data_IF_933117739933
#
_entry.id   IF_933117739933
#
_cell.length_a   1.000
_cell.length_b   1.000
_cell.length_c   1.000
_cell.angle_alpha   90.00
_cell.angle_beta   90.00
_cell.angle_gamma   90.00
#
_symmetry.space_group_name_H-M   'P 1'
#
loop_
_entity.id
_entity.type
_entity.pdbx_description
1 polymer ?
#
# COMPACT_ATOMS: atom_id res chain seq x y z
N UNK A 1 8.28 -0.75 37.23
CA UNK A 1 7.55 -2.12 37.13
C UNK A 1 6.96 -2.80 38.47
N UNK A 2 7.71 -2.66 38.88
CA UNK A 2 7.12 -2.90 41.10
C UNK A 2 6.12 -2.67 41.30
N UNK A 3 6.11 -1.39 40.98
CA UNK A 3 4.94 -0.36 41.73
C UNK A 3 3.97 -0.18 40.98
N UNK A 4 3.70 -0.29 39.72
CA UNK A 4 2.97 -0.47 38.49
C UNK A 4 2.32 -1.86 38.73
N UNK A 5 3.12 -2.69 39.06
CA UNK A 5 1.98 -4.14 39.18
C UNK A 5 1.49 -4.52 40.40
N UNK A 6 1.28 -3.71 41.35
CA UNK A 6 0.67 -3.63 42.36
C UNK A 6 -0.42 -2.73 42.54
N UNK A 7 -0.55 -1.36 42.05
CA UNK A 7 -1.14 -0.05 42.08
C UNK A 7 -1.82 -0.50 40.80
N UNK A 8 -1.69 -1.03 39.97
CA UNK A 8 -2.29 -0.73 38.66
C UNK A 8 -1.80 -1.72 37.36
N UNK A 9 -2.55 -3.33 37.47
CA UNK A 9 -2.05 -4.17 36.67
C UNK A 9 -2.60 -3.60 35.19
N UNK A 10 -3.35 -2.87 34.80
CA UNK A 10 -3.64 -2.84 33.60
C UNK A 10 -2.82 -2.00 32.71
N UNK A 11 -2.14 -0.95 33.50
CA UNK A 11 -1.41 -0.31 32.87
C UNK A 11 0.34 -0.94 32.86
N UNK A 12 0.64 -2.19 33.53
CA UNK A 12 1.75 -2.33 33.60
C UNK A 12 1.56 -3.25 32.43
N UNK A 13 0.36 -3.91 32.11
CA UNK A 13 0.41 -4.97 30.82
C UNK A 13 0.80 -4.15 29.57
N UNK A 14 0.30 -2.85 29.46
CA UNK A 14 0.22 -1.86 28.11
C UNK A 14 1.72 -1.57 28.03
N UNK A 15 2.38 -0.88 29.15
CA UNK A 15 3.39 -0.55 29.38
C UNK A 15 4.94 -1.47 28.86
N UNK A 16 4.67 -2.34 29.49
CA UNK A 16 5.44 -3.57 29.48
C UNK A 16 5.20 -4.55 28.60
N UNK A 17 4.63 -4.49 27.89
CA UNK A 17 3.56 -5.43 26.86
C UNK A 17 5.36 -6.75 26.22
N UNK A 18 5.98 -5.46 25.92
CA UNK A 18 7.33 -6.07 25.27
C UNK A 18 7.84 -6.97 25.98
N UNK A 19 8.18 -6.55 27.47
CA UNK A 19 8.75 -7.27 28.43
C UNK A 19 8.05 -8.57 28.74
N UNK A 20 6.91 -8.43 29.14
CA UNK A 20 6.67 -9.57 29.35
C UNK A 20 6.29 -10.48 28.19
N UNK A 21 5.92 -10.42 26.90
CA UNK A 21 6.27 -10.72 25.54
C UNK A 21 8.18 -11.81 25.56
N UNK A 22 9.12 -11.04 25.91
CA UNK A 22 10.29 -11.45 26.33
C UNK A 22 10.67 -12.36 27.74
N UNK A 23 9.77 -12.23 28.07
CA UNK A 23 9.85 -13.04 29.76
C UNK A 23 10.80 -12.03 30.53
N UNK A 24 10.70 -11.13 30.71
CA UNK A 24 11.97 -9.92 31.32
C UNK A 24 11.22 -9.29 32.05
N UNK A 25 11.12 -9.98 33.64
CA UNK A 25 10.76 -9.59 34.85
C UNK A 25 11.51 -8.39 35.59
N UNK A 26 11.03 -7.77 36.59
CA UNK A 26 11.70 -6.15 37.16
C UNK A 26 13.13 -6.57 37.24
N UNK A 27 12.99 -8.00 38.25
CA UNK A 27 14.24 -8.19 39.05
C UNK A 27 15.28 -8.63 38.03
N UNK A 28 15.06 -8.96 36.68
CA UNK A 28 16.41 -9.78 35.84
C UNK A 28 16.50 -8.43 34.90
N UNK A 29 16.40 -7.45 35.10
CA UNK A 29 17.05 -6.19 34.20
C UNK A 29 18.02 -6.01 34.99
N UNK A 30 18.46 -5.66 36.04
CA UNK A 30 19.56 -5.69 36.37
C UNK A 30 20.39 -6.34 35.92
N UNK A 31 20.67 -7.79 36.05
CA UNK A 31 21.75 -8.79 35.83
C UNK A 31 21.82 -8.59 34.44
N UNK A 32 20.65 -8.88 33.14
CA UNK A 32 20.63 -8.37 32.23
C UNK A 32 21.65 -7.50 31.66
N UNK A 33 21.42 -6.04 32.53
CA UNK A 33 22.05 -5.09 31.92
C UNK A 33 23.95 -5.60 32.09
N UNK A 34 24.27 -5.80 33.18
CA UNK A 34 25.25 -6.11 33.80
C UNK A 34 25.92 -7.10 32.97
N UNK A 35 25.25 -8.27 32.25
CA UNK A 35 25.86 -9.27 31.16
C UNK A 35 25.92 -8.48 29.68
N UNK A 36 25.09 -7.79 29.67
CA UNK A 36 24.90 -6.78 27.79
C UNK A 36 26.51 -5.75 28.34
N UNK A 37 26.59 -5.25 29.25
CA UNK A 37 28.02 -4.39 29.15
C UNK A 37 29.22 -5.49 29.05
N UNK A 38 29.28 -5.97 30.39
CA UNK A 38 30.51 -6.78 29.79
C UNK A 38 30.79 -7.58 28.36
N UNK A 39 29.33 -8.28 28.02
CA UNK A 39 29.48 -8.08 26.35
C UNK A 39 30.10 -7.49 25.52
N UNK A 40 29.26 -5.78 25.50
CA UNK A 40 29.78 -5.03 24.94
C UNK A 40 31.10 -4.20 25.12
N UNK A 41 32.23 -4.44 26.14
CA UNK A 41 33.56 -4.23 26.43
C UNK A 41 34.33 -5.37 26.03
N UNK A 42 33.75 -6.58 25.61
CA UNK A 42 34.76 -7.88 24.68
C UNK A 42 34.64 -7.69 23.81
N UNK A 43 33.71 -7.07 23.26
CA UNK A 43 33.07 -7.01 21.38
C UNK A 43 32.09 -5.94 20.98
N UNK A 44 33.24 -4.55 21.25
CA UNK A 44 32.87 -3.00 20.59
C UNK A 44 32.29 -3.03 19.11
N UNK A 45 32.47 -3.85 18.97
CA UNK A 45 32.13 -3.93 16.82
C UNK A 45 30.83 -4.01 16.58
N UNK A 46 30.45 -3.04 15.65
CA UNK A 46 28.60 -2.89 15.33
C UNK A 46 28.37 -4.02 14.54
N UNK A 47 27.87 -5.03 14.64
CA UNK A 47 27.54 -5.85 13.23
C UNK A 47 26.40 -5.10 12.52
N UNK A 48 26.60 -4.86 11.30
CA UNK A 48 25.96 -4.47 10.48
C UNK A 48 25.07 -5.63 9.79
N UNK A 49 23.49 -5.45 9.72
CA UNK A 49 22.32 -6.56 8.92
C UNK A 49 23.06 -6.51 7.69
N UNK A 50 23.52 -8.25 7.28
CA UNK A 50 23.38 -8.16 6.00
C UNK A 50 22.21 -8.21 4.88
N UNK A 51 21.55 -6.98 4.59
CA UNK A 51 20.72 -6.68 4.32
C UNK A 51 21.09 -7.19 2.38
N UNK A 52 19.89 -7.79 2.04
CA UNK A 52 20.19 -8.36 0.72
C UNK A 52 20.01 -7.46 -0.32
N UNK A 53 20.71 -7.63 -1.07
CA UNK A 53 20.72 -6.51 -2.67
C UNK A 53 19.10 -6.17 -2.56
N UNK A 54 18.86 -4.55 -2.74
CA UNK A 54 17.53 -4.13 -2.92
C UNK A 54 16.47 -5.03 -4.38
N UNK A 55 15.67 -5.83 -3.71
CA UNK A 55 14.64 -6.58 -4.66
C UNK A 55 14.27 -5.12 -5.53
N UNK A 56 14.37 -5.51 -6.89
CA UNK A 56 13.87 -3.98 -7.80
C UNK A 56 12.36 -3.64 -7.13
N UNK A 57 12.61 -2.59 -7.06
CA UNK A 57 11.22 -1.73 -6.05
C UNK A 57 10.25 -2.34 -7.22
N UNK A 58 8.79 -2.54 -6.84
CA UNK A 58 7.48 -2.59 -7.73
C UNK A 58 7.45 -0.58 -7.91
N UNK A 59 6.86 -1.02 -9.10
CA UNK A 59 6.70 0.89 -9.53
C UNK A 59 4.98 0.76 -9.65
N UNK A 60 4.50 1.63 -8.65
CA UNK A 60 2.84 1.70 -8.49
C UNK A 60 2.13 2.73 -9.67
N UNK A 61 3.22 3.30 -10.25
CA UNK A 61 2.61 4.44 -11.01
C UNK A 61 3.04 3.92 -12.42
N UNK A 62 1.75 4.47 -13.26
CA UNK A 62 1.69 4.12 -14.58
C UNK A 62 2.88 4.59 -15.17
N UNK A 63 3.61 3.67 -16.42
CA UNK A 63 4.38 4.66 -17.12
C UNK A 63 3.61 5.75 -18.30
N UNK A 64 4.38 6.89 -18.09
CA UNK A 64 3.99 8.01 -19.24
C UNK A 64 3.81 7.63 -20.84
N UNK A 65 2.88 7.38 -21.67
CA UNK A 65 2.38 7.25 -22.94
C UNK A 65 3.59 8.30 -23.55
N UNK A 66 4.09 7.44 -24.25
CA UNK A 66 4.74 8.30 -25.77
C UNK A 66 3.62 9.12 -26.56
N UNK A 67 4.56 9.72 -27.42
CA UNK A 67 3.88 10.43 -28.40
C UNK A 67 2.79 10.31 -29.44
N UNK A 68 3.40 8.74 -30.11
CA UNK A 68 2.38 7.94 -31.03
C UNK A 68 1.21 7.17 -30.18
N UNK A 69 1.40 6.55 -29.03
CA UNK A 69 0.57 6.32 -27.98
C UNK A 69 -0.97 7.44 -27.99
N UNK A 70 -0.24 8.07 -27.31
CA UNK A 70 -1.55 9.35 -27.37
C UNK A 70 -2.09 9.67 -28.19
N UNK A 71 -1.23 9.99 -29.65
CA UNK A 71 -2.08 10.26 -31.33
C UNK A 71 -2.94 9.10 -31.07
N UNK A 72 -2.69 7.94 -31.12
CA UNK A 72 -3.47 6.32 -31.58
C UNK A 72 -4.51 6.67 -30.37
N UNK A 73 -4.50 6.75 -29.22
CA UNK A 73 -5.57 6.79 -28.41
C UNK A 73 -6.47 7.89 -28.60
N UNK A 74 -6.23 9.09 -28.99
CA UNK A 74 -7.21 10.00 -29.70
C UNK A 74 -7.54 9.82 -30.68
N UNK A 75 -6.82 9.22 -31.97
CA UNK A 75 -7.69 8.83 -33.08
C UNK A 75 -8.98 7.64 -32.64
N UNK A 76 -8.64 6.86 -32.04
CA UNK A 76 -9.29 5.54 -31.58
C UNK A 76 -10.67 6.55 -31.10
N UNK A 77 -10.72 7.53 -29.93
CA UNK A 77 -11.51 8.46 -29.48
C UNK A 77 -12.61 8.55 -30.11
N UNK A 78 -11.98 9.73 -31.00
CA UNK A 78 -12.68 10.14 -32.39
C UNK A 78 -13.54 9.51 -33.10
N UNK A 79 -12.92 8.25 -33.45
CA UNK A 79 -13.44 7.30 -34.39
C UNK A 79 -14.67 6.75 -33.59
N UNK A 80 -14.61 6.05 -32.63
CA UNK A 80 -15.37 5.90 -31.40
C UNK A 80 -16.61 6.59 -31.45
N UNK A 81 -16.50 7.98 -31.38
CA UNK A 81 -17.37 9.41 -31.02
C UNK A 81 -18.51 9.46 -32.80
N UNK A 82 -17.37 8.88 -34.07
CA UNK A 82 -18.44 9.34 -35.17
C UNK A 82 -18.91 8.36 -35.30
N UNK A 83 -17.84 7.37 -35.09
CA UNK A 83 -19.34 5.43 -34.89
C UNK A 83 -20.54 5.61 -34.33
N UNK A 84 -20.09 6.48 -33.21
CA UNK A 84 -21.78 6.24 -32.54
C UNK A 84 -22.53 7.29 -32.60
N UNK A 85 -21.99 8.25 -33.35
CA UNK A 85 -22.98 9.60 -33.77
C UNK A 85 -23.72 9.58 -35.03
N UNK A 86 -23.20 8.47 -35.98
CA UNK A 86 -23.64 7.74 -37.12
C UNK A 86 -24.65 6.74 -36.99
N UNK A 87 -24.79 6.03 -36.01
CA UNK A 87 -25.21 5.08 -35.44
C UNK A 87 -26.58 5.63 -35.23
N UNK A 88 -26.56 6.57 -34.24
CA UNK A 88 -28.16 7.48 -33.38
C UNK A 88 -28.59 8.05 -34.54
N UNK A 89 -27.80 8.77 -35.38
CA UNK A 89 -28.65 9.41 -36.61
C UNK A 89 -28.96 8.29 -37.47
N UNK A 90 -28.66 7.24 -37.76
CA UNK A 90 -29.16 5.78 -38.36
C UNK A 90 -30.94 5.64 -37.80
N UNK A 91 -30.27 5.57 -36.30
CA UNK A 91 -31.49 5.01 -35.00
C UNK A 91 -32.29 5.89 -35.30
N UNK A 92 -32.38 7.56 -34.99
CA UNK A 92 -33.37 8.56 -35.46
C UNK A 92 -34.17 8.46 -36.42
N UNK A 93 -33.57 8.22 -37.89
CA UNK A 93 -34.27 8.14 -39.19
C UNK A 93 -34.75 7.22 -39.23
N UNK A 94 -34.45 5.90 -38.77
CA UNK A 94 -35.13 4.82 -39.13
C UNK A 94 -36.41 4.92 -38.08
N UNK A 95 -36.48 5.61 -36.75
CA UNK A 95 -37.45 5.75 -36.08
C UNK A 95 -39.00 6.35 -37.04
N UNK A 96 -38.19 7.58 -36.85
CA UNK A 96 -38.96 9.00 -38.01
C UNK A 96 -39.56 8.37 -39.61
N UNK A 97 -38.93 7.27 -40.24
CA UNK A 97 -39.19 6.86 -41.17
C UNK A 97 -40.39 5.76 -40.78
N UNK A 98 -40.34 5.49 -39.61
CA UNK A 98 -41.37 3.92 -39.43
C UNK A 98 -42.61 4.58 -39.03
N UNK A 99 -42.52 5.58 -38.22
CA UNK A 99 -43.44 6.61 -37.74
C UNK A 99 -44.47 7.30 -38.73
N UNK A 100 -43.39 8.10 -39.92
CA UNK A 100 -44.48 8.35 -41.40
C UNK A 100 -44.94 7.51 -42.00
N UNK A 101 -44.61 6.47 -42.02
CA UNK A 101 -45.22 5.25 -42.67
C UNK A 101 -46.38 4.82 -41.98
N UNK A 102 -46.47 5.03 -40.56
CA UNK A 102 -47.95 4.40 -40.24
C UNK A 102 -48.82 5.59 -40.63
N UNK A 103 -48.56 6.57 -40.69
CA UNK A 103 -49.53 7.60 -40.29
C UNK A 103 -49.87 7.80 -41.78
N UNK A 104 -49.60 7.61 -43.15
CA UNK A 104 -49.97 7.49 -44.53
C UNK A 104 -50.79 6.38 -45.00
#
# INVERSE_FOLDING_TARGET
>A
MRTLVEDEPEKCHSHFSEYIKKGIEADNIKELYKKVHVAIIVDPTIKKTEKLAPKKRKKYNLKKLTFDERKKKLVERLKAFNDLATMTIVIVMMSTKHLMGFVL
#
